data_IF_715974166590
#
_entry.id   IF_715974166590
#
_cell.length_a   1.000
_cell.length_b   1.000
_cell.length_c   1.000
_cell.angle_alpha   90.00
_cell.angle_beta   90.00
_cell.angle_gamma   90.00
#
_symmetry.space_group_name_H-M   'P 1'
#
loop_
_entity.id
_entity.type
_entity.pdbx_description
1 polymer ?
#
# COMPACT_ATOMS: atom_id res chain seq x y z
N UNK A 1 39.66 4.75 -18.80
CA UNK A 1 39.07 4.36 -17.08
C UNK A 1 38.11 3.22 -17.31
N UNK A 2 38.55 2.24 -17.12
CA UNK A 2 37.48 1.23 -17.57
C UNK A 2 37.12 0.58 -15.99
N UNK A 3 35.96 1.35 -15.64
CA UNK A 3 35.01 0.43 -14.77
C UNK A 3 34.94 -0.92 -14.69
N UNK A 4 35.58 -1.70 -13.58
CA UNK A 4 35.73 -3.46 -13.41
C UNK A 4 34.01 -3.86 -13.57
N UNK A 5 33.58 -3.63 -14.50
CA UNK A 5 32.38 -4.51 -14.55
C UNK A 5 32.13 -5.87 -14.08
N UNK A 6 33.58 -6.53 -13.81
CA UNK A 6 33.72 -7.66 -12.85
C UNK A 6 33.47 -7.18 -11.63
N UNK A 7 33.29 -5.72 -11.00
CA UNK A 7 33.05 -5.89 -9.37
C UNK A 7 31.74 -5.26 -9.22
N UNK A 8 31.08 -4.76 -10.08
CA UNK A 8 29.78 -4.94 -10.10
C UNK A 8 29.05 -5.90 -9.96
N UNK A 9 29.51 -6.37 -11.02
CA UNK A 9 28.63 -8.42 -11.16
C UNK A 9 29.14 -8.90 -9.80
N UNK A 10 30.17 -9.27 -9.31
CA UNK A 10 30.44 -9.90 -8.10
C UNK A 10 29.47 -9.12 -6.84
N UNK A 11 29.23 -7.82 -7.23
CA UNK A 11 28.53 -7.64 -5.86
C UNK A 11 26.99 -7.40 -5.79
N UNK A 12 26.30 -7.59 -7.32
CA UNK A 12 24.86 -8.42 -7.52
C UNK A 12 24.75 -9.78 -7.34
N UNK A 13 26.16 -10.34 -7.44
CA UNK A 13 26.56 -12.11 -7.52
C UNK A 13 25.09 -12.71 -6.48
N UNK A 14 25.29 -12.19 -5.00
CA UNK A 14 24.56 -12.51 -3.33
C UNK A 14 23.17 -12.16 -3.97
N UNK A 15 22.76 -11.22 -4.79
CA UNK A 15 21.21 -10.48 -5.31
C UNK A 15 20.54 -11.36 -6.13
N UNK A 16 21.50 -11.46 -6.91
CA UNK A 16 20.95 -12.81 -8.39
C UNK A 16 21.08 -14.35 -7.78
N UNK A 17 21.32 -14.43 -6.14
CA UNK A 17 21.43 -15.70 -6.09
C UNK A 17 19.99 -16.32 -5.35
N UNK A 18 19.55 -17.71 -5.81
CA UNK A 18 18.60 -17.98 -5.43
C UNK A 18 17.87 -17.59 -4.11
N UNK A 19 17.97 -17.83 -3.40
CA UNK A 19 18.54 -16.78 -1.95
C UNK A 19 17.46 -15.66 -1.85
N UNK A 20 18.53 -14.90 -2.79
CA UNK A 20 18.56 -13.03 -3.02
C UNK A 20 17.08 -12.79 -3.84
N UNK A 21 16.92 -13.75 -4.94
CA UNK A 21 15.59 -13.69 -5.90
C UNK A 21 14.54 -14.17 -4.65
N UNK A 22 13.99 -14.61 -4.10
CA UNK A 22 13.34 -15.48 -3.05
C UNK A 22 13.22 -13.77 -2.06
N UNK A 23 13.84 -13.64 -1.33
CA UNK A 23 14.18 -12.45 -0.50
C UNK A 23 13.71 -11.22 -1.23
N UNK A 24 13.72 -10.64 -2.32
CA UNK A 24 13.18 -9.70 -3.09
C UNK A 24 11.54 -9.90 -3.42
N UNK A 25 11.48 -10.99 -3.98
CA UNK A 25 10.30 -11.53 -4.24
C UNK A 25 9.24 -11.47 -2.77
N UNK A 26 9.63 -12.15 -1.73
CA UNK A 26 8.89 -11.60 -0.37
C UNK A 26 8.85 -10.28 -0.03
N UNK A 27 9.48 -9.35 -0.21
CA UNK A 27 9.52 -8.04 0.23
C UNK A 27 8.21 -7.62 -0.60
N UNK A 28 8.59 -7.95 -2.06
CA UNK A 28 7.83 -7.40 -2.79
C UNK A 28 6.06 -7.70 -2.92
N UNK A 29 6.06 -9.05 -2.29
CA UNK A 29 4.39 -9.44 -1.88
C UNK A 29 4.41 -8.69 -0.79
N UNK A 30 5.01 -8.42 0.12
CA UNK A 30 4.38 -8.07 1.36
C UNK A 30 4.21 -6.55 0.99
N UNK A 31 4.89 -6.34 0.00
CA UNK A 31 4.66 -4.19 0.16
C UNK A 31 2.85 -4.45 -0.75
N UNK A 32 2.93 -5.12 -2.21
CA UNK A 32 1.58 -5.58 -2.74
C UNK A 32 0.57 -6.13 -1.79
N UNK A 33 0.74 -6.49 -0.72
CA UNK A 33 0.09 -7.16 -0.13
C UNK A 33 -0.38 -5.85 1.04
N UNK A 34 0.27 -4.96 1.64
CA UNK A 34 0.23 -3.80 2.44
C UNK A 34 -0.88 -2.84 1.31
N UNK A 35 -0.26 -2.29 0.67
CA UNK A 35 -0.66 -1.76 -0.79
C UNK A 35 -2.17 -2.00 -0.85
N UNK A 36 -2.77 -2.91 -1.04
CA UNK A 36 -3.85 -3.68 -1.33
C UNK A 36 -4.60 -3.62 -0.26
N UNK A 37 -4.01 -4.11 0.90
CA UNK A 37 -4.58 -3.93 2.02
C UNK A 37 -5.62 -2.60 2.51
N UNK A 38 -4.21 -1.68 2.37
CA UNK A 38 -4.74 -0.06 2.88
C UNK A 38 -5.38 0.66 1.50
N UNK A 39 -5.59 -0.13 0.48
CA UNK A 39 -6.62 0.51 -0.55
C UNK A 39 -7.91 0.06 -0.15
N UNK A 40 -8.71 -1.32 0.06
CA UNK A 40 -9.34 -2.20 0.61
C UNK A 40 -9.89 -1.05 1.85
N UNK A 41 -8.97 -0.22 2.92
CA UNK A 41 -9.39 -0.18 3.86
C UNK A 41 -9.82 1.15 3.63
N UNK A 42 -8.92 2.23 2.87
CA UNK A 42 -9.25 3.34 2.82
C UNK A 42 -10.46 3.44 1.98
N UNK A 43 -10.98 2.70 1.45
CA UNK A 43 -12.59 2.04 0.64
C UNK A 43 -13.53 2.22 1.63
N UNK A 44 -13.54 1.50 2.12
CA UNK A 44 -14.34 1.42 3.49
C UNK A 44 -14.09 2.54 4.40
N UNK A 45 -13.43 3.12 4.70
CA UNK A 45 -13.32 4.76 5.44
C UNK A 45 -14.03 5.37 4.84
N UNK A 46 -13.69 5.56 3.82
CA UNK A 46 -14.34 6.73 3.02
C UNK A 46 -16.18 6.21 2.59
N UNK A 47 -16.16 5.13 2.17
CA UNK A 47 -17.61 4.49 2.51
C UNK A 47 -18.71 4.93 3.56
N UNK A 48 -17.70 4.36 4.81
CA UNK A 48 -18.09 5.11 6.04
C UNK A 48 -18.83 6.29 6.26
N UNK A 49 -17.18 7.27 5.86
CA UNK A 49 -17.17 8.65 5.76
C UNK A 49 -18.35 9.18 5.34
N UNK A 50 -18.97 8.59 3.71
CA UNK A 50 -19.86 9.29 3.19
C UNK A 50 -21.46 8.74 4.13
N UNK A 51 -21.85 7.55 4.27
CA UNK A 51 -22.72 7.11 5.13
C UNK A 51 -22.92 8.09 6.16
N UNK A 52 -21.95 8.25 6.77
CA UNK A 52 -22.15 9.39 8.14
C UNK A 52 -22.26 10.95 7.97
N UNK A 53 -21.70 11.35 6.90
CA UNK A 53 -21.75 12.65 6.20
C UNK A 53 -23.82 12.42 6.00
N UNK A 54 -23.83 11.42 4.92
CA UNK A 54 -25.13 11.63 4.18
C UNK A 54 -26.23 11.67 5.16
N UNK A 55 -26.03 10.80 6.07
CA UNK A 55 -26.92 10.52 7.47
C UNK A 55 -27.16 11.68 8.07
N UNK A 56 -26.26 12.42 8.58
CA UNK A 56 -26.12 13.49 9.23
C UNK A 56 -26.80 14.50 8.86
N UNK A 57 -26.83 14.38 7.03
CA UNK A 57 -27.11 15.70 6.14
C UNK A 57 -28.54 15.47 6.20
N UNK A 58 -28.95 14.41 6.06
CA UNK A 58 -30.83 13.76 5.80
C UNK A 58 -31.43 14.04 6.74
N UNK A 59 -30.68 13.71 8.13
CA UNK A 59 -31.20 14.03 9.75
C UNK A 59 -31.29 15.70 10.05
N UNK A 60 -30.21 16.35 9.31
CA UNK A 60 -30.34 17.75 9.66
C UNK A 60 -31.57 18.31 8.72
N UNK A 61 -32.01 18.14 7.72
CA UNK A 61 -32.82 18.21 6.87
C UNK A 61 -34.11 18.18 7.29
N UNK A 62 -34.41 16.85 7.79
CA UNK A 62 -35.84 16.28 8.58
C UNK A 62 -35.64 17.17 10.28
N UNK A 63 -35.04 18.33 10.44
CA UNK A 63 -34.98 19.20 11.57
C UNK A 63 -34.23 18.34 13.18
N UNK A 64 -33.91 17.16 12.60
CA UNK A 64 -33.25 16.20 13.63
C UNK A 64 -31.54 17.16 14.32
N UNK A 65 -31.88 18.36 14.09
CA UNK A 65 -30.51 19.56 14.43
C UNK A 65 -29.73 19.09 16.01
N UNK A 66 -29.35 18.64 16.22
CA UNK A 66 -28.59 18.57 17.66
C UNK A 66 -27.63 20.06 18.05
N UNK A 67 -28.88 21.06 17.66
CA UNK A 67 -28.84 22.06 18.31
C UNK A 67 -29.68 22.71 19.43
#
# INVERSE_FOLDING_TARGET
MSIPSVALASHLGPLLSPAGLLGVLVVLAVVIFVGRFLLSMAWRLVVIGIIVVGTLYILGLLGFGLL
#
